data_IF_605424346541
#
_entry.id   IF_605424346541
#
_cell.length_a   1.000
_cell.length_b   1.000
_cell.length_c   1.000
_cell.angle_alpha   90.00
_cell.angle_beta   90.00
_cell.angle_gamma   90.00
#
_symmetry.space_group_name_H-M   'P 1'
#
loop_
_entity.id
_entity.type
_entity.pdbx_description
1 polymer ?
#
# COMPACT_ATOMS: atom_id res chain seq x y z
N UNK A 1 -29.30 34.06 -47.55
CA UNK A 1 -28.10 33.15 -47.32
C UNK A 1 -27.66 33.11 -46.41
N UNK A 2 -28.27 31.75 -45.39
CA UNK A 2 -28.38 30.89 -44.00
C UNK A 2 -27.17 30.64 -43.81
N UNK A 3 -26.43 30.99 -42.88
CA UNK A 3 -24.70 30.58 -42.25
C UNK A 3 -25.03 29.31 -41.67
N UNK A 4 -24.15 28.26 -42.23
CA UNK A 4 -24.52 27.37 -41.57
C UNK A 4 -23.58 27.07 -40.10
N UNK A 5 -24.93 26.76 -39.56
CA UNK A 5 -24.77 26.36 -37.64
C UNK A 5 -23.44 25.58 -37.71
N UNK A 6 -22.05 26.20 -36.84
CA UNK A 6 -20.80 25.42 -36.74
C UNK A 6 -21.46 24.62 -35.38
N UNK A 7 -21.33 23.51 -35.91
CA UNK A 7 -21.55 22.45 -34.73
C UNK A 7 -21.04 22.60 -33.70
N UNK A 8 -20.94 22.68 -32.46
CA UNK A 8 -20.06 22.64 -31.02
C UNK A 8 -19.34 21.13 -30.76
N UNK A 9 -17.95 21.45 -30.77
CA UNK A 9 -17.28 20.36 -30.69
C UNK A 9 -17.84 19.37 -30.04
N UNK A 10 -18.20 17.99 -30.71
CA UNK A 10 -18.10 16.92 -29.65
C UNK A 10 -17.78 16.82 -27.97
N UNK A 11 -18.02 17.08 -26.38
CA UNK A 11 -17.18 17.38 -25.24
C UNK A 11 -16.52 15.75 -25.49
N UNK A 12 -15.16 15.37 -24.97
CA UNK A 12 -14.55 14.35 -24.76
C UNK A 12 -15.37 13.59 -23.64
N UNK A 13 -15.29 12.32 -23.80
CA UNK A 13 -16.57 11.19 -22.56
C UNK A 13 -15.41 12.11 -21.13
N UNK A 14 -14.83 11.73 -20.78
CA UNK A 14 -13.84 12.31 -19.50
C UNK A 14 -14.84 13.68 -19.17
N UNK A 15 -14.63 14.72 -20.08
CA UNK A 15 -15.32 15.87 -20.15
C UNK A 15 -16.34 16.11 -19.29
N UNK A 16 -17.95 14.86 -19.78
CA UNK A 16 -19.11 14.94 -19.85
C UNK A 16 -19.06 14.19 -18.60
N UNK A 17 -18.11 13.21 -18.07
CA UNK A 17 -18.37 12.55 -16.77
C UNK A 17 -17.32 13.57 -15.37
N UNK A 18 -16.85 14.89 -15.72
CA UNK A 18 -16.24 14.89 -14.94
C UNK A 18 -16.57 14.85 -13.25
N UNK A 19 -17.84 14.93 -13.01
CA UNK A 19 -18.45 15.19 -11.64
C UNK A 19 -18.38 13.56 -10.95
N UNK A 20 -18.56 12.65 -11.86
CA UNK A 20 -19.02 11.10 -11.37
C UNK A 20 -17.63 10.49 -10.99
N UNK A 21 -16.60 11.10 -12.47
CA UNK A 21 -14.96 10.60 -12.28
C UNK A 21 -14.45 11.11 -10.71
N UNK A 22 -14.98 12.12 -10.33
CA UNK A 22 -14.01 13.13 -9.26
C UNK A 22 -14.83 11.97 -8.04
N UNK A 23 -15.95 11.99 -8.00
CA UNK A 23 -16.66 11.26 -7.15
C UNK A 23 -16.30 9.82 -6.74
N UNK A 24 -16.08 9.11 -7.92
CA UNK A 24 -15.50 7.66 -7.33
C UNK A 24 -13.85 7.31 -7.57
N UNK A 25 -12.89 8.49 -7.96
CA UNK A 25 -12.15 8.91 -7.17
C UNK A 25 -11.83 9.05 -5.84
N UNK A 26 -12.36 9.94 -4.95
CA UNK A 26 -12.81 10.13 -4.02
C UNK A 26 -13.37 9.22 -2.81
N UNK A 27 -14.36 8.47 -3.48
CA UNK A 27 -14.53 7.19 -2.59
C UNK A 27 -13.82 6.08 -3.18
N UNK A 28 -13.00 5.89 -4.10
CA UNK A 28 -12.12 4.57 -4.29
C UNK A 28 -10.75 4.50 -3.40
N UNK A 29 -10.89 5.96 -3.20
CA UNK A 29 -9.18 6.27 -2.51
C UNK A 29 -9.75 6.25 -0.84
N UNK A 30 -11.18 6.36 -0.31
CA UNK A 30 -11.29 6.18 0.67
C UNK A 30 -12.01 4.78 1.34
N UNK A 31 -12.52 3.87 0.60
CA UNK A 31 -13.01 2.96 1.12
C UNK A 31 -12.23 1.91 0.70
N UNK A 32 -11.94 1.37 -0.49
CA UNK A 32 -11.18 0.55 -0.59
C UNK A 32 -9.87 0.61 -0.17
N UNK A 33 -9.15 1.77 -0.77
CA UNK A 33 -7.58 2.36 -0.37
C UNK A 33 -7.41 2.31 0.83
N UNK A 34 -7.99 3.28 1.13
CA UNK A 34 -7.84 4.26 2.49
C UNK A 34 -8.29 2.62 3.40
N UNK A 35 -8.94 2.17 3.55
CA UNK A 35 -9.28 1.40 4.62
C UNK A 35 -8.02 -0.11 4.44
N UNK A 36 -7.87 -0.67 3.39
CA UNK A 36 -6.59 -1.22 2.89
C UNK A 36 -5.72 -0.51 3.97
N UNK A 37 -5.06 0.36 3.27
CA UNK A 37 -3.69 1.42 3.72
C UNK A 37 -3.85 1.01 5.78
N UNK A 38 -5.06 1.27 6.00
CA UNK A 38 -4.69 1.31 7.65
C UNK A 38 -4.55 -0.13 7.92
N UNK A 39 -5.28 -0.76 7.66
CA UNK A 39 -5.42 -2.42 7.83
C UNK A 39 -3.79 -2.94 7.83
N UNK A 40 -2.90 -2.49 6.71
CA UNK A 40 -2.05 -2.83 6.29
C UNK A 40 -0.70 -2.12 6.95
N UNK A 41 -0.81 -1.48 7.71
CA UNK A 41 0.03 -0.47 8.54
C UNK A 41 -0.08 -1.07 9.31
N UNK A 42 -0.96 -1.47 10.45
CA UNK A 42 -1.47 -1.51 11.66
C UNK A 42 -1.07 -3.37 11.26
N UNK A 43 -1.56 -4.09 10.26
CA UNK A 43 -0.91 -5.40 10.65
C UNK A 43 0.95 -5.70 10.34
N UNK A 44 1.21 -4.52 9.76
CA UNK A 44 2.84 -4.56 9.55
C UNK A 44 3.59 -4.10 11.18
N UNK A 45 2.81 -2.43 11.70
CA UNK A 45 3.24 -2.30 13.13
C UNK A 45 3.05 -3.58 13.86
N UNK A 46 2.24 -4.45 14.04
CA UNK A 46 2.37 -6.06 14.57
C UNK A 46 3.89 -6.36 15.13
N UNK A 47 4.61 -6.14 14.14
CA UNK A 47 6.36 -6.90 13.90
C UNK A 47 6.57 -5.90 15.40
N UNK A 48 6.55 -4.84 16.28
CA UNK A 48 6.90 -4.14 17.18
C UNK A 48 6.70 -5.06 18.47
N UNK A 49 5.94 -6.31 18.30
CA UNK A 49 5.40 -7.38 19.16
C UNK A 49 6.29 -8.44 18.79
N UNK A 50 7.14 -8.79 17.90
CA UNK A 50 7.65 -9.87 17.87
C UNK A 50 7.31 -10.37 15.95
N UNK A 51 8.14 -11.41 16.02
CA UNK A 51 7.93 -11.95 14.51
C UNK A 51 6.86 -12.91 14.33
N UNK A 52 6.75 -13.88 15.76
CA UNK A 52 5.82 -14.25 16.09
C UNK A 52 4.20 -13.62 15.77
N UNK A 53 4.08 -12.61 16.54
CA UNK A 53 2.92 -11.69 16.40
C UNK A 53 2.49 -11.59 15.07
N UNK A 54 3.60 -11.10 14.39
CA UNK A 54 3.51 -10.74 12.86
C UNK A 54 3.34 -11.80 11.84
N UNK A 55 4.06 -13.31 12.09
CA UNK A 55 3.41 -13.94 11.20
C UNK A 55 2.23 -14.35 11.69
N UNK A 56 2.06 -14.86 12.68
CA UNK A 56 0.65 -15.29 13.04
C UNK A 56 -0.77 -14.39 12.55
N UNK A 57 -0.68 -12.76 12.53
CA UNK A 57 -1.71 -12.14 11.68
C UNK A 57 -0.95 -12.22 10.23
N UNK A 58 0.15 -12.43 9.57
CA UNK A 58 0.05 -12.77 8.34
C UNK A 58 -0.80 -14.27 7.51
N UNK A 59 -0.37 -14.83 8.56
CA UNK A 59 -0.99 -16.42 8.49
C UNK A 59 -2.75 -15.73 8.10
N UNK A 60 -3.00 -15.24 8.99
CA UNK A 60 -4.80 -14.99 8.97
C UNK A 60 -5.15 -14.73 7.64
N UNK A 61 -4.23 -13.35 7.32
CA UNK A 61 -4.54 -12.88 6.05
C UNK A 61 -4.11 -13.88 4.88
N UNK A 62 -3.33 -14.92 4.57
CA UNK A 62 -2.91 -15.74 3.95
C UNK A 62 -3.87 -17.20 3.80
N UNK A 63 -4.95 -17.25 5.08
CA UNK A 63 -5.83 -18.32 5.24
C UNK A 63 -6.82 -18.01 4.38
N UNK A 64 -7.19 -16.65 4.11
CA UNK A 64 -8.74 -16.38 3.55
C UNK A 64 -8.59 -16.85 2.24
N UNK A 65 -10.12 -17.46 1.88
CA UNK A 65 -10.31 -18.03 0.58
C UNK A 65 -10.08 -16.70 -0.45
N UNK A 66 -9.97 -17.48 -1.74
CA UNK A 66 -9.86 -16.45 -2.66
C UNK A 66 -9.22 -15.34 -2.66
N UNK A 67 -8.18 -15.60 -1.91
CA UNK A 67 -7.01 -14.36 -1.46
C UNK A 67 -7.06 -13.54 -2.95
N UNK A 68 -6.53 -13.83 -3.93
CA UNK A 68 -6.24 -13.13 -4.97
C UNK A 68 -6.87 -12.47 -5.41
N UNK A 69 -8.44 -13.08 -5.49
CA UNK A 69 -9.70 -12.28 -5.74
C UNK A 69 -9.90 -11.25 -5.00
N UNK A 70 -9.47 -11.32 -3.70
CA UNK A 70 -9.74 -10.06 -2.94
C UNK A 70 -8.81 -9.09 -3.10
N UNK A 71 -7.61 -9.46 -3.23
CA UNK A 71 -6.73 -8.07 -3.72
C UNK A 71 -6.85 -7.70 -4.94
N UNK A 72 -7.29 -8.65 -5.83
CA UNK A 72 -7.59 -7.79 -7.22
C UNK A 72 -8.59 -6.88 -7.28
N UNK A 73 -9.79 -7.30 -6.61
CA UNK A 73 -11.04 -6.67 -6.44
C UNK A 73 -11.03 -5.61 -5.61
N UNK A 74 -10.25 -5.95 -4.87
CA UNK A 74 -10.31 -4.53 -3.05
C UNK A 74 -9.19 -3.56 -3.42
N UNK A 75 -8.51 -3.93 -3.56
CA UNK A 75 -6.86 -3.17 -3.95
C UNK A 75 -6.36 -2.82 -4.93
N UNK A 76 -5.63 -3.95 -5.70
CA UNK A 76 -4.85 -3.46 -7.21
C UNK A 76 -5.86 -3.00 -8.56
N UNK A 77 -7.07 -2.93 -8.74
CA UNK A 77 -8.68 -2.41 -9.40
C UNK A 77 -8.28 -0.94 -9.00
N UNK A 78 -8.92 -1.11 -7.61
CA UNK A 78 -9.41 0.35 -7.01
C UNK A 78 -8.28 0.93 -7.20
N UNK A 79 -7.15 0.61 -6.97
CA UNK A 79 -5.69 1.80 -6.35
C UNK A 79 -5.33 2.36 -7.92
N UNK A 80 -5.68 1.31 -9.17
CA UNK A 80 -5.16 1.76 -10.02
C UNK A 80 -6.42 2.62 -11.26
N UNK A 81 -7.64 2.48 -10.64
CA UNK A 81 -7.89 3.82 -11.04
C UNK A 81 -8.37 4.95 -10.24
N UNK A 82 -7.88 5.21 -8.98
CA UNK A 82 -8.15 5.81 -7.79
C UNK A 82 -6.45 6.68 -8.69
N UNK A 83 -5.52 6.22 -9.01
CA UNK A 83 -4.33 6.84 -9.70
C UNK A 83 -4.10 7.75 -10.92
N UNK A 84 -4.89 6.71 -11.47
CA UNK A 84 -5.40 6.95 -13.34
C UNK A 84 -6.18 8.05 -13.25
N UNK A 85 -7.03 8.06 -12.33
CA UNK A 85 -8.32 9.10 -12.59
C UNK A 85 -7.38 10.75 -11.28
N UNK A 86 -6.76 10.54 -10.32
CA UNK A 86 -6.09 11.33 -9.45
C UNK A 86 -5.01 11.92 -10.55
N UNK A 87 -4.27 11.60 -11.70
CA UNK A 87 -3.40 11.78 -12.10
C UNK A 87 -4.40 12.42 -12.91
N UNK A 88 -5.19 12.48 -13.69
CA UNK A 88 -5.90 13.15 -15.35
C UNK A 88 -6.74 14.13 -14.56
N UNK A 89 -7.19 14.29 -12.90
CA UNK A 89 -7.62 15.58 -12.27
C UNK A 89 -6.86 16.89 -11.60
N UNK A 90 -5.14 15.92 -11.64
CA UNK A 90 -4.25 16.68 -11.13
C UNK A 90 -3.94 17.91 -12.16
N UNK A 91 -3.92 16.65 -13.62
CA UNK A 91 -3.66 18.01 -14.83
C UNK A 91 -4.19 18.60 -15.35
N UNK A 92 -5.71 18.55 -14.96
CA UNK A 92 -6.68 19.43 -15.06
C UNK A 92 -7.14 20.65 -14.08
N UNK A 93 -6.54 20.56 -13.61
CA UNK A 93 -6.26 21.43 -12.37
C UNK A 93 -4.87 22.50 -12.27
N UNK A 94 -5.43 23.67 -12.17
CA UNK A 94 -4.24 25.31 -12.03
C UNK A 94 -3.82 25.34 -10.37
N UNK A 95 -2.48 25.05 -10.01
CA UNK A 95 -2.22 26.20 -9.22
C UNK A 95 -2.17 27.39 -8.93
N UNK A 96 -2.70 28.24 -7.77
CA UNK A 96 -2.75 29.55 -7.62
C UNK A 96 -2.09 29.81 -6.41
N UNK A 97 -0.84 28.84 -5.79
CA UNK A 97 -0.27 29.52 -4.62
C UNK A 97 0.61 31.02 -5.03
N UNK A 98 1.23 31.03 -6.07
CA UNK A 98 1.93 32.18 -6.03
C UNK A 98 0.52 33.68 -6.25
N UNK A 99 -0.15 33.32 -6.81
CA UNK A 99 -1.36 34.68 -6.08
C UNK A 99 -2.32 34.58 -4.89
N UNK A 100 -2.54 33.70 -5.16
CA UNK A 100 -3.09 33.34 -2.96
C UNK A 100 -1.91 32.29 -2.00
N UNK A 101 -1.29 32.89 -1.84
CA UNK A 101 -0.77 31.68 -0.34
C UNK A 101 -1.55 31.21 1.15
N UNK A 102 -2.88 31.31 0.56
CA UNK A 102 -3.54 30.70 1.36
C UNK A 102 -3.82 29.23 2.11
N UNK A 103 -4.03 28.87 3.82
CA UNK A 103 -3.90 27.41 3.78
C UNK A 103 -4.40 26.59 3.03
N UNK A 104 -5.60 26.77 2.77
CA UNK A 104 -6.13 25.94 1.64
C UNK A 104 -5.55 25.39 0.38
N UNK A 105 -4.99 26.28 -0.23
CA UNK A 105 -4.25 26.45 -1.04
C UNK A 105 -2.93 25.38 -1.22
N UNK A 106 -2.31 25.92 -0.04
CA UNK A 106 -1.06 24.93 -0.12
C UNK A 106 -1.22 23.08 0.88
N UNK A 107 -2.67 23.12 1.21
CA UNK A 107 -2.67 21.73 1.40
C UNK A 107 -3.19 21.15 -0.07
N UNK A 108 -3.98 21.97 -0.78
CA UNK A 108 -4.26 21.15 -2.21
C UNK A 108 -3.04 20.79 -3.07
N UNK A 109 -1.54 21.80 -3.29
CA UNK A 109 -0.33 21.48 -3.65
C UNK A 109 0.37 20.16 -3.03
N UNK A 110 0.13 20.49 -1.72
CA UNK A 110 0.70 19.16 -1.04
C UNK A 110 -0.16 17.72 -1.17
N UNK A 111 -1.34 17.78 -1.21
CA UNK A 111 -1.89 16.49 -2.07
C UNK A 111 -1.37 16.35 -2.79
N UNK A 112 -0.81 16.84 -4.09
CA UNK A 112 -0.63 16.75 -5.43
C UNK A 112 0.78 16.44 -5.25
N UNK A 113 1.54 16.55 -4.40
CA UNK A 113 2.57 16.22 -4.33
C UNK A 113 2.88 14.89 -3.99
N UNK A 114 2.71 14.71 -2.70
CA UNK A 114 2.30 13.38 -2.03
C UNK A 114 1.54 12.22 -2.51
N UNK A 115 0.75 12.64 -3.96
CA UNK A 115 -0.19 11.37 -4.67
C UNK A 115 0.95 11.18 -5.71
N UNK A 116 1.78 11.88 -5.92
CA UNK A 116 2.86 11.67 -7.28
C UNK A 116 4.00 10.70 -6.41
N UNK A 117 4.34 11.20 -5.25
CA UNK A 117 5.07 10.61 -4.65
C UNK A 117 4.55 8.91 -3.85
N UNK A 118 3.30 8.92 -3.75
CA UNK A 118 2.65 7.83 -3.17
C UNK A 118 2.50 6.93 -4.59
N UNK A 119 2.13 7.15 -6.12
CA UNK A 119 2.19 6.43 -7.12
C UNK A 119 3.10 5.97 -7.56
N UNK A 120 4.91 6.26 -7.48
CA UNK A 120 5.77 6.02 -7.33
C UNK A 120 6.36 4.93 -6.28
N UNK A 121 6.01 5.27 -4.96
CA UNK A 121 6.63 4.26 -3.64
C UNK A 121 5.61 3.30 -4.03
N UNK A 122 4.40 3.01 -3.89
CA UNK A 122 3.58 1.98 -4.22
C UNK A 122 4.09 1.23 -5.23
N UNK A 123 4.02 1.93 -6.75
CA UNK A 123 4.30 0.87 -7.79
C UNK A 123 5.76 0.19 -7.09
N UNK A 124 6.70 0.77 -6.93
CA UNK A 124 7.59 0.40 -6.41
C UNK A 124 7.58 -0.73 -5.34
N UNK A 125 7.04 -0.47 -4.17
CA UNK A 125 6.43 -1.13 -2.72
C UNK A 125 5.90 -2.57 -3.66
N UNK A 126 5.08 -2.28 -4.35
CA UNK A 126 4.39 -3.50 -5.05
C UNK A 126 5.36 -4.92 -5.00
N UNK A 127 6.13 -4.05 -6.33
CA UNK A 127 7.49 -4.73 -6.95
C UNK A 127 8.48 -5.00 -6.19
N UNK A 128 8.82 -4.56 -5.67
CA UNK A 128 9.61 -4.90 -4.58
C UNK A 128 9.47 -6.29 -3.49
N UNK A 129 8.48 -5.85 -3.02
CA UNK A 129 8.31 -7.24 -2.37
C UNK A 129 6.74 -8.10 -2.15
N UNK A 130 6.29 -7.55 -3.82
CA UNK A 130 5.13 -8.99 -4.24
C UNK A 130 5.57 -9.08 -5.52
N UNK A 131 6.11 -8.22 -6.34
CA UNK A 131 6.50 -8.42 -7.16
C UNK A 131 5.73 -8.75 -8.79
N UNK A 132 4.67 -8.05 -8.17
CA UNK A 132 3.59 -7.69 -9.26
C UNK A 132 2.76 -9.05 -9.67
N UNK A 133 2.80 -9.81 -9.99
CA UNK A 133 2.66 -11.30 -10.80
C UNK A 133 3.14 -12.18 -10.04
N UNK A 134 2.65 -13.36 -9.43
CA UNK A 134 3.23 -14.52 -8.52
C UNK A 134 2.89 -15.69 -9.53
N UNK A 135 3.39 -15.77 -10.97
CA UNK A 135 3.61 -16.60 -12.25
C UNK A 135 5.34 -17.18 -11.88
N UNK A 136 5.28 -18.42 -12.01
CA UNK A 136 6.74 -18.85 -11.88
C UNK A 136 8.01 -18.09 -13.30
N UNK A 137 7.38 -17.97 -14.29
CA UNK A 137 8.35 -17.11 -15.19
C UNK A 137 8.60 -15.99 -15.28
N UNK A 138 7.44 -15.33 -14.96
CA UNK A 138 7.70 -13.83 -14.19
C UNK A 138 8.76 -13.89 -12.85
N UNK A 139 8.86 -14.35 -11.83
CA UNK A 139 9.22 -14.38 -10.65
C UNK A 139 10.91 -14.73 -10.89
N UNK A 140 10.99 -15.82 -11.90
CA UNK A 140 12.31 -16.25 -12.08
C UNK A 140 12.71 -15.27 -12.89
N UNK A 141 12.20 -15.06 -14.27
CA UNK A 141 13.11 -14.46 -15.12
C UNK A 141 13.02 -12.84 -14.85
N UNK A 142 12.12 -12.47 -14.18
CA UNK A 142 11.75 -10.91 -14.16
C UNK A 142 12.58 -10.09 -12.65
N UNK A 143 11.51 -10.60 -11.87
CA UNK A 143 11.10 -10.24 -10.73
C UNK A 143 12.90 -10.72 -9.60
N UNK A 144 12.99 -11.42 -9.27
CA UNK A 144 13.96 -12.23 -8.63
C UNK A 144 15.08 -11.77 -9.10
N UNK A 145 15.94 -12.06 -10.50
CA UNK A 145 16.72 -11.63 -10.98
C UNK A 145 16.82 -9.78 -11.16
N UNK A 146 16.02 -8.92 -10.69
CA UNK A 146 16.13 -7.91 -10.24
C UNK A 146 15.93 -7.07 -8.67
N UNK A 147 16.01 -8.36 -8.10
CA UNK A 147 15.82 -8.36 -6.61
C UNK A 147 14.76 -8.03 -6.09
N UNK A 148 14.14 -7.98 -6.71
CA UNK A 148 12.52 -7.84 -6.37
C UNK A 148 11.33 -9.39 -6.17
N UNK A 149 10.37 -9.04 -5.51
CA UNK A 149 9.73 -10.34 -4.90
C UNK A 149 10.25 -10.23 -3.54
N UNK A 150 10.85 -9.77 -2.75
CA UNK A 150 11.48 -10.31 -1.55
C UNK A 150 10.61 -10.44 -0.10
N UNK A 151 9.39 -10.22 -0.78
CA UNK A 151 8.24 -10.62 0.82
C UNK A 151 8.35 -11.98 0.74
N UNK A 152 8.22 -13.06 1.54
CA UNK A 152 7.70 -14.33 1.74
C UNK A 152 6.82 -14.53 2.73
N UNK A 153 5.42 -14.48 2.64
CA UNK A 153 4.51 -14.83 3.81
C UNK A 153 4.57 -15.98 4.68
N UNK A 154 5.17 -16.49 4.45
CA UNK A 154 5.71 -17.51 5.94
C UNK A 154 6.87 -17.51 6.66
N UNK A 155 7.34 -16.73 5.87
CA UNK A 155 8.73 -16.17 6.67
C UNK A 155 8.83 -14.68 6.80
N UNK A 156 7.75 -13.96 7.41
CA UNK A 156 7.31 -12.39 7.20
C UNK A 156 7.78 -11.54 7.36
N UNK A 157 8.62 -11.88 8.59
CA UNK A 157 9.67 -10.91 9.40
C UNK A 157 10.93 -10.51 9.31
N UNK A 158 11.70 -12.12 8.92
CA UNK A 158 12.96 -12.49 8.72
C UNK A 158 12.95 -11.87 7.17
N UNK A 159 11.78 -12.03 6.17
CA UNK A 159 12.37 -11.65 4.54
C UNK A 159 12.07 -10.30 4.33
N UNK A 160 11.03 -9.50 5.16
CA UNK A 160 10.80 -8.23 5.54
C UNK A 160 12.16 -7.36 5.91
N UNK A 161 12.84 -7.94 6.98
CA UNK A 161 13.81 -7.56 7.33
C UNK A 161 15.22 -8.01 6.75
N UNK A 162 15.26 -8.46 5.59
CA UNK A 162 15.89 -8.78 4.80
C UNK A 162 16.15 -7.67 3.60
N UNK A 163 14.84 -7.89 3.24
CA UNK A 163 14.55 -6.70 2.14
C UNK A 163 14.66 -5.45 2.07
N UNK A 164 14.08 -4.81 3.60
CA UNK A 164 14.44 -3.80 4.15
C UNK A 164 16.26 -3.83 4.60
N UNK A 165 16.94 -4.62 4.06
CA UNK A 165 18.82 -4.35 4.52
C UNK A 165 19.27 -3.34 3.94
N UNK A 166 20.39 -2.66 4.08
CA UNK A 166 21.01 -1.17 3.86
C UNK A 166 20.18 -0.24 3.94
N UNK A 167 20.71 1.61 3.64
CA UNK A 167 20.11 2.34 3.76
C UNK A 167 19.12 2.95 2.61
N UNK A 168 19.64 2.44 1.59
CA UNK A 168 18.54 3.24 0.84
C UNK A 168 16.94 2.59 0.53
N UNK A 169 16.84 1.42 0.95
CA UNK A 169 15.59 0.77 0.82
C UNK A 169 14.44 1.46 2.44
N UNK A 170 14.97 1.60 3.33
CA UNK A 170 14.43 2.22 4.78
C UNK A 170 14.16 3.67 4.62
N UNK A 171 14.99 4.28 4.14
CA UNK A 171 14.65 5.88 3.52
C UNK A 171 13.55 6.34 2.63
N UNK A 172 13.52 5.57 1.20
CA UNK A 172 12.48 5.02 0.21
C UNK A 172 11.20 4.99 1.13
N UNK A 173 11.24 3.99 2.10
CA UNK A 173 9.98 2.99 2.34
C UNK A 173 9.35 4.66 3.22
N UNK A 174 10.38 5.02 4.02
CA UNK A 174 9.94 6.27 5.44
C UNK A 174 9.36 7.53 4.34
N UNK A 175 9.59 7.84 3.24
CA UNK A 175 9.52 8.98 2.56
C UNK A 175 7.73 8.53 2.24
N UNK A 176 7.49 7.67 1.52
CA UNK A 176 6.94 6.76 0.96
C UNK A 176 5.50 6.62 2.00
N UNK A 177 6.11 6.00 3.10
CA UNK A 177 5.02 5.89 4.18
C UNK A 177 4.39 7.14 4.52
N UNK A 178 5.65 8.39 4.86
CA UNK A 178 4.63 10.01 5.36
C UNK A 178 4.19 10.30 4.18
N UNK A 179 4.52 10.02 2.79
CA UNK A 179 3.95 10.53 1.95
C UNK A 179 2.20 10.02 1.42
N UNK A 180 1.96 9.24 1.75
CA UNK A 180 0.55 8.09 1.45
C UNK A 180 -0.24 8.59 2.71
N UNK A 181 0.32 8.63 4.04
CA UNK A 181 -0.24 8.75 5.05
C UNK A 181 -1.01 10.33 5.49
N UNK A 182 -0.20 10.89 5.07
CA UNK A 182 -0.25 12.74 4.70
C UNK A 182 -1.38 12.89 3.64
N UNK A 183 -1.36 12.19 2.66
CA UNK A 183 -2.12 12.00 1.05
C UNK A 183 -3.79 11.32 2.00
N UNK A 184 -3.69 10.42 2.61
CA UNK A 184 -4.96 9.72 2.83
C UNK A 184 -5.63 10.60 3.81
N UNK A 185 -4.87 10.82 4.98
CA UNK A 185 -5.51 12.19 6.04
C UNK A 185 -5.82 13.19 5.08
N UNK A 186 -5.40 14.10 4.45
CA UNK A 186 -5.93 14.97 3.96
C UNK A 186 -6.84 14.61 3.00
N UNK A 187 -7.37 13.63 2.80
CA UNK A 187 -7.79 12.96 1.50
C UNK A 187 -9.10 12.85 2.29
N UNK A 188 -9.02 12.50 3.16
CA UNK A 188 -10.20 12.24 4.38
C UNK A 188 -10.92 13.43 4.73
N UNK A 189 -10.16 14.53 4.96
CA UNK A 189 -10.68 15.80 5.51
C UNK A 189 -11.35 16.76 3.90
N UNK A 190 -10.85 16.59 2.78
CA UNK A 190 -11.19 17.16 1.57
C UNK A 190 -12.55 16.24 1.00
N UNK A 191 -12.57 14.91 1.08
CA UNK A 191 -13.49 14.36 0.62
C UNK A 191 -14.72 14.86 1.69
N UNK A 192 -14.54 14.95 3.40
CA UNK A 192 -15.69 14.94 4.11
C UNK A 192 -16.45 16.92 3.11
N UNK A 193 -15.37 17.43 3.05
CA UNK A 193 -16.00 18.91 2.75
C UNK A 193 -16.75 18.66 1.13
N UNK A 194 -16.09 17.62 0.47
CA UNK A 194 -16.50 17.19 -0.91
C UNK A 194 -18.21 16.35 -1.30
N UNK A 195 -18.46 15.63 0.14
CA UNK A 195 -19.45 14.91 0.77
C UNK A 195 -20.84 15.74 1.34
N UNK A 196 -20.14 16.72 1.69
CA UNK A 196 -21.26 17.79 2.47
C UNK A 196 -21.41 17.55 4.18
N UNK A 197 -20.17 16.87 4.66
CA UNK A 197 -20.48 16.30 6.26
C UNK A 197 -19.66 17.22 6.87
N UNK A 198 -19.05 17.97 6.13
CA UNK A 198 -18.35 19.15 7.45
C UNK A 198 -18.60 20.61 6.66
N UNK A 199 -19.58 21.40 6.77
CA UNK A 199 -19.77 22.32 5.76
C UNK A 199 -19.22 23.50 6.71
N UNK A 200 -19.02 23.79 7.52
CA UNK A 200 -19.11 25.03 8.16
C UNK A 200 -17.99 25.22 8.64
N UNK A 201 -16.88 26.29 8.43
CA UNK A 201 -15.87 26.92 9.09
C UNK A 201 -15.35 25.83 10.23
N UNK A 202 -15.70 26.22 11.33
CA UNK A 202 -16.05 25.02 12.53
C UNK A 202 -16.13 23.96 12.42
N UNK A 203 -17.17 23.06 12.07
CA UNK A 203 -16.89 22.09 11.45
C UNK A 203 -15.40 21.11 10.74
N UNK A 204 -15.44 22.21 9.98
CA UNK A 204 -13.90 21.72 8.84
C UNK A 204 -12.82 21.99 9.69
N UNK A 205 -12.32 22.74 10.49
CA UNK A 205 -11.58 22.85 11.69
C UNK A 205 -11.51 21.67 12.52
N UNK A 206 -12.31 21.21 13.27
CA UNK A 206 -12.76 20.52 14.10
C UNK A 206 -12.21 18.82 13.06
N UNK A 207 -12.36 18.78 11.97
CA UNK A 207 -12.27 17.91 11.01
C UNK A 207 -11.22 17.80 10.65
N UNK A 208 -9.95 18.88 10.56
CA UNK A 208 -8.73 18.77 10.27
C UNK A 208 -7.74 18.71 11.40
N UNK A 209 -8.15 19.11 12.71
CA UNK A 209 -7.73 18.19 13.72
C UNK A 209 -7.59 16.55 13.96
N UNK A 210 -8.95 16.43 14.08
CA UNK A 210 -9.03 14.64 13.86
C UNK A 210 -8.43 13.98 12.66
N UNK A 211 -8.22 14.30 11.43
CA UNK A 211 -8.13 14.19 10.73
C UNK A 211 -6.22 13.93 10.45
N UNK A 212 -5.69 14.79 11.20
CA UNK A 212 -4.18 15.79 11.40
C UNK A 212 -4.00 14.06 12.72
N UNK A 213 -4.42 14.18 13.42
CA UNK A 213 -4.44 13.30 14.61
C UNK A 213 -4.30 11.74 13.97
N UNK A 214 -5.00 11.33 13.03
CA UNK A 214 -5.44 10.24 12.44
C UNK A 214 -4.25 9.97 11.52
N UNK A 215 -3.55 10.79 10.57
CA UNK A 215 -2.88 10.85 9.71
C UNK A 215 -1.43 10.26 10.83
N UNK A 216 -0.96 11.07 12.03
CA UNK A 216 0.01 11.25 12.99
C UNK A 216 0.17 9.75 13.28
N UNK A 217 -1.21 9.02 13.77
CA UNK A 217 -1.38 7.64 14.03
C UNK A 217 -0.82 6.27 13.39
N UNK A 218 -1.05 6.56 12.19
CA UNK A 218 -1.44 5.77 11.35
C UNK A 218 0.21 6.14 10.34
N UNK A 219 0.49 7.03 10.33
CA UNK A 219 1.98 7.48 9.92
C UNK A 219 2.68 6.49 11.26
N UNK A 220 2.96 6.73 12.37
CA UNK A 220 3.56 6.41 13.65
C UNK A 220 3.39 4.88 13.37
N UNK A 221 2.58 4.35 13.44
CA UNK A 221 2.40 2.92 12.68
C UNK A 221 3.44 2.29 11.72
N UNK A 222 2.90 3.05 10.35
CA UNK A 222 4.08 2.54 9.66
C UNK A 222 5.18 3.24 10.09
N UNK A 223 5.99 4.12 10.48
CA UNK A 223 7.27 3.75 10.85
C UNK A 223 7.60 3.28 12.28
N UNK A 224 7.04 2.72 12.85
CA UNK A 224 7.62 1.99 13.90
C UNK A 224 7.76 0.80 13.22
N UNK A 225 6.77 0.05 12.43
CA UNK A 225 6.91 -1.21 11.53
C UNK A 225 8.15 -1.16 10.55
N UNK A 226 8.74 -0.39 10.26
CA UNK A 226 9.93 -0.15 9.42
C UNK A 226 11.10 0.31 10.28
N UNK A 227 11.33 0.49 11.51
CA UNK A 227 12.11 0.85 12.83
C UNK A 227 11.97 -0.92 13.14
N UNK A 228 10.85 -1.40 13.25
CA UNK A 228 10.94 -3.04 13.98
C UNK A 228 11.54 -3.61 12.78
N UNK A 229 11.37 -3.59 11.62
CA UNK A 229 12.06 -4.65 10.47
C UNK A 229 13.64 -3.88 10.11
N UNK A 230 13.61 -3.15 10.75
CA UNK A 230 15.23 -2.50 10.69
C UNK A 230 15.89 -3.61 12.34
N UNK A 231 14.77 -3.72 13.31
CA UNK A 231 16.32 -4.22 14.18
C UNK A 231 15.92 -5.63 14.61
N UNK A 232 14.93 -5.99 13.88
CA UNK A 232 14.48 -7.58 13.82
C UNK A 232 15.77 -8.25 13.32
N UNK A 233 16.51 -9.50 14.37
CA UNK A 233 17.06 -10.20 13.98
C UNK A 233 16.47 -11.43 13.17
N UNK A 234 17.24 -11.24 11.56
CA UNK A 234 16.89 -12.43 10.47
C UNK A 234 16.83 -13.88 11.00
N UNK A 235 18.29 -14.51 11.85
CA UNK A 235 17.88 -15.50 11.80
C UNK A 235 17.05 -16.00 13.20
N UNK A 236 16.98 -15.31 14.16
CA UNK A 236 16.03 -15.77 15.16
C UNK A 236 14.25 -15.73 14.57
N UNK A 237 14.27 -14.53 13.94
CA UNK A 237 13.05 -14.37 13.60
C UNK A 237 12.49 -15.60 12.28
N UNK A 238 13.55 -15.98 11.23
CA UNK A 238 13.36 -17.54 10.59
C UNK A 238 13.08 -18.67 11.61
N UNK A 239 14.14 -18.72 12.64
CA UNK A 239 13.75 -19.81 12.98
C UNK A 239 12.01 -19.88 13.69
N UNK A 240 11.34 -18.91 14.92
CA UNK A 240 10.47 -18.49 15.18
C UNK A 240 9.47 -19.09 13.57
N UNK A 241 9.49 -18.49 12.94
CA UNK A 241 8.13 -18.67 11.24
C UNK A 241 8.41 -19.80 11.49
N UNK A 242 9.73 -20.81 11.07
CA UNK A 242 9.43 -22.00 10.34
C UNK A 242 9.28 -22.65 12.17
N UNK A 243 9.32 -23.09 12.83
CA UNK A 243 8.64 -23.43 13.63
C UNK A 243 7.33 -23.17 13.92
N UNK A 244 6.78 -21.85 13.66
CA UNK A 244 5.24 -21.77 13.50
C UNK A 244 4.94 -22.48 12.04
N UNK A 245 5.26 -22.69 11.34
CA UNK A 245 5.25 -23.03 9.89
C UNK A 245 4.77 -24.46 10.03
N UNK A 246 5.79 -25.25 10.57
CA UNK A 246 5.68 -26.39 10.94
C UNK A 246 4.90 -27.27 11.71
N UNK A 247 4.44 -26.16 12.59
CA UNK A 247 3.09 -26.26 13.81
C UNK A 247 1.93 -26.23 12.89
N UNK A 248 1.83 -25.56 11.99
CA UNK A 248 0.40 -24.82 11.41
C UNK A 248 0.02 -26.15 10.02
N UNK A 249 1.38 -26.73 9.72
CA UNK A 249 1.02 -27.80 8.74
C UNK A 249 0.54 -29.12 9.69
N UNK A 250 1.15 -28.96 10.85
CA UNK A 250 0.82 -30.02 11.54
C UNK A 250 -0.65 -30.15 11.83
N UNK A 251 -1.03 -29.37 12.18
CA UNK A 251 -2.55 -28.59 12.63
C UNK A 251 -3.23 -28.32 12.00
N UNK A 252 -3.00 -28.73 10.42
CA UNK A 252 -3.87 -28.25 9.26
C UNK A 252 -4.19 -27.15 8.96
N UNK A 253 -3.60 -26.33 9.80
CA UNK A 253 -4.08 -24.77 9.83
C UNK A 253 -3.55 -23.64 8.44
N UNK A 254 -2.43 -24.25 8.03
CA UNK A 254 -1.65 -23.92 6.28
C UNK A 254 -1.64 -24.88 5.48
N UNK A 255 -1.50 -25.00 4.61
CA UNK A 255 -1.24 -25.36 2.87
C UNK A 255 0.29 -25.03 3.32
N UNK A 256 0.95 -26.32 2.42
CA UNK A 256 1.78 -26.39 1.97
C UNK A 256 2.59 -25.23 0.54
N UNK A 257 3.60 -24.70 0.67
CA UNK A 257 3.58 -23.68 -0.24
C UNK A 257 5.35 -22.82 -0.31
N UNK A 258 5.58 -23.67 -1.35
CA UNK A 258 7.16 -23.00 -1.37
C UNK A 258 7.45 -21.80 -2.03
N UNK A 259 6.54 -21.26 -2.53
CA UNK A 259 6.81 -19.99 -3.27
C UNK A 259 6.18 -18.94 -1.93
N UNK A 260 5.62 -19.01 -1.12
CA UNK A 260 5.44 -18.52 0.28
C UNK A 260 7.00 -18.29 1.45
N UNK A 261 7.65 -19.15 1.16
CA UNK A 261 8.85 -19.65 2.01
C UNK A 261 10.29 -19.10 1.72
N UNK A 262 10.86 -18.65 2.84
CA UNK A 262 12.24 -18.48 2.52
C UNK A 262 13.43 -19.32 2.26
N UNK A 263 14.39 -19.57 1.88
CA UNK A 263 15.47 -20.31 2.27
C UNK A 263 16.37 -19.99 3.39
N UNK A 264 16.01 -19.07 4.01
CA UNK A 264 16.69 -18.87 5.36
C UNK A 264 16.39 -19.84 6.61
N UNK A 265 17.29 -20.23 7.16
CA UNK A 265 17.08 -20.94 8.67
C UNK A 265 16.66 -22.57 8.56
N UNK A 266 16.61 -23.10 7.05
CA UNK A 266 16.44 -24.30 6.83
C UNK A 266 17.66 -25.12 7.09
N UNK A 267 17.94 -25.91 8.17
CA UNK A 267 18.30 -27.10 8.34
C UNK A 267 18.19 -28.27 7.22
N UNK A 268 18.87 -28.16 5.91
CA UNK A 268 18.62 -29.26 5.10
C UNK A 268 18.79 -30.75 5.75
N UNK A 269 17.73 -31.20 6.27
CA UNK A 269 17.88 -32.95 6.72
C UNK A 269 18.87 -33.49 6.11
N UNK A 270 20.06 -34.36 6.63
CA UNK A 270 20.82 -35.29 5.82
C UNK A 270 20.09 -35.46 5.04
N UNK A 271 19.92 -35.97 3.38
CA UNK A 271 19.55 -36.47 2.58
C UNK A 271 19.67 -38.38 2.85
N UNK A 272 18.95 -38.88 3.30
CA UNK A 272 19.31 -40.51 3.42
C UNK A 272 20.20 -41.00 2.85
N UNK A 273 21.17 -41.54 3.39
CA UNK A 273 22.49 -42.29 2.81
C UNK A 273 21.71 -43.35 1.69
N UNK A 274 21.85 -43.52 0.35
CA UNK A 274 21.36 -44.52 -0.49
C UNK A 274 21.81 -45.91 -0.09
N UNK A 275 20.79 -46.74 0.71
CA UNK A 275 20.91 -47.91 1.04
C UNK A 275 21.90 -49.12 0.37
N UNK A 276 22.48 -49.59 0.60
CA UNK A 276 23.56 -50.25 -0.04
C UNK A 276 23.05 -51.88 -0.80
#
# INVERSE_FOLDING_TARGET
MSSPATSAPSQSFLLRHDFLIRRLHSLSGLVPVGAYMCVHLLTNASLVGGADVFQKNVFTIHSLPFLPVIEWTFIFLPIIFHAVAGVWISRNGKSNLQQYRLAGNRRYTWQRITAYIAIVFIFTHVFHLHGWFQNDWWLQNIANPLGMARFRPYNAASSLATALGGFIWPVFYAIGVLACTFHLANGVWTAGITWGIWLTPKSQRRASIACTLFGLFIGAAGLSSLFAAKTTNVEKAAKTENEMYDAGILLHTIAPDDHKRSGIGHVEEPKPEPVP
#
